data_IF_921906212445
#
_entry.id   IF_921906212445
#
_cell.length_a   1.000
_cell.length_b   1.000
_cell.length_c   1.000
_cell.angle_alpha   90.00
_cell.angle_beta   90.00
_cell.angle_gamma   90.00
#
_symmetry.space_group_name_H-M   'P 1'
#
loop_
_entity.id
_entity.type
_entity.pdbx_description
1 polymer ?
#
# COMPACT_ATOMS: atom_id res chain seq x y z
N UNK A 1 93.94 -12.02 -38.96
CA UNK A 1 93.07 -11.59 -40.27
C UNK A 1 92.08 -10.76 -39.70
N UNK A 2 92.04 -9.00 -39.73
CA UNK A 2 91.57 -8.53 -40.64
C UNK A 2 90.33 -8.76 -41.05
N UNK A 3 89.34 -7.85 -40.82
CA UNK A 3 89.03 -6.67 -41.30
C UNK A 3 87.85 -6.11 -40.68
N UNK A 4 88.46 -4.86 -40.61
CA UNK A 4 87.77 -3.72 -40.61
C UNK A 4 86.86 -3.10 -41.60
N UNK A 5 85.89 -2.65 -40.98
CA UNK A 5 84.72 -1.96 -41.87
C UNK A 5 83.80 -1.53 -40.74
N UNK A 6 83.38 0.11 -41.43
CA UNK A 6 82.61 1.34 -40.94
C UNK A 6 81.49 1.20 -41.87
N UNK A 7 80.46 1.55 -41.42
CA UNK A 7 78.76 1.37 -42.07
C UNK A 7 77.56 2.32 -40.52
N UNK A 8 77.08 3.15 -40.42
CA UNK A 8 76.83 3.88 -41.14
C UNK A 8 75.46 4.68 -41.03
N UNK A 9 75.85 5.92 -40.54
CA UNK A 9 74.78 6.87 -40.08
C UNK A 9 73.58 6.73 -40.60
N UNK A 10 71.77 6.42 -40.36
CA UNK A 10 71.09 7.08 -40.57
C UNK A 10 69.75 6.84 -39.49
N UNK A 11 70.08 8.04 -39.02
CA UNK A 11 68.94 8.58 -38.30
C UNK A 11 67.67 8.32 -38.59
N UNK A 12 66.87 7.12 -37.71
CA UNK A 12 65.24 7.01 -38.18
C UNK A 12 64.61 8.17 -37.18
N UNK A 13 64.37 9.28 -37.70
CA UNK A 13 63.19 10.19 -37.22
C UNK A 13 62.08 9.70 -36.57
N UNK A 14 61.36 9.71 -35.22
CA UNK A 14 59.78 9.11 -35.00
C UNK A 14 59.09 9.49 -36.62
N UNK A 15 58.61 8.11 -36.72
CA UNK A 15 57.07 8.24 -37.50
C UNK A 15 56.24 8.61 -37.06
N UNK A 16 55.22 9.42 -37.29
CA UNK A 16 53.69 10.22 -36.99
C UNK A 16 52.66 8.92 -37.27
N UNK A 17 52.27 8.54 -36.16
CA UNK A 17 51.08 7.90 -36.23
C UNK A 17 49.77 7.97 -37.50
N UNK A 18 49.05 7.87 -38.02
CA UNK A 18 48.54 7.82 -38.90
C UNK A 18 47.43 8.28 -38.40
N UNK A 19 46.63 9.61 -38.94
CA UNK A 19 45.03 10.04 -38.47
C UNK A 19 43.98 9.05 -38.42
N UNK A 20 43.18 9.16 -37.09
CA UNK A 20 42.01 8.08 -36.74
C UNK A 20 41.28 8.19 -37.67
N UNK A 21 40.30 7.19 -37.69
CA UNK A 21 39.40 7.17 -38.84
C UNK A 21 38.66 8.07 -38.15
N UNK A 22 37.42 8.28 -39.45
CA UNK A 22 36.40 9.36 -39.28
C UNK A 22 35.25 8.69 -38.26
N UNK A 23 35.00 9.30 -36.77
CA UNK A 23 33.92 8.46 -36.05
C UNK A 23 32.73 8.08 -36.78
N UNK A 24 32.15 7.36 -36.50
CA UNK A 24 31.16 6.78 -36.99
C UNK A 24 29.52 7.48 -36.53
N UNK A 25 29.56 8.47 -36.88
CA UNK A 25 27.85 8.99 -36.21
C UNK A 25 26.97 8.22 -35.41
N UNK A 26 26.67 7.79 -34.50
CA UNK A 26 26.30 7.13 -34.02
C UNK A 26 24.39 7.75 -34.18
N UNK A 27 23.33 6.94 -34.91
CA UNK A 27 21.98 7.52 -35.06
C UNK A 27 21.15 7.76 -33.08
N UNK A 28 21.54 9.28 -32.97
CA UNK A 28 20.95 9.22 -31.51
C UNK A 28 19.47 9.18 -31.77
N UNK A 29 18.74 9.12 -32.49
CA UNK A 29 17.38 9.09 -33.07
C UNK A 29 16.69 7.49 -32.62
N UNK A 30 17.35 6.17 -33.03
CA UNK A 30 16.93 4.98 -32.73
C UNK A 30 17.28 5.02 -31.04
N UNK A 31 18.30 5.48 -30.24
CA UNK A 31 18.04 5.28 -28.34
C UNK A 31 17.56 6.58 -28.15
N UNK A 32 17.04 7.26 -28.81
CA UNK A 32 15.75 7.99 -28.00
C UNK A 32 14.67 7.27 -27.70
N UNK A 33 14.28 7.32 -29.22
CA UNK A 33 13.15 5.95 -29.25
C UNK A 33 12.61 4.95 -28.11
N UNK A 34 13.66 3.74 -28.04
CA UNK A 34 13.82 2.71 -27.35
C UNK A 34 13.84 3.36 -26.09
N UNK A 35 14.77 4.54 -25.44
CA UNK A 35 14.65 5.08 -24.35
C UNK A 35 13.05 5.39 -23.62
N UNK A 36 12.70 6.90 -24.68
CA UNK A 36 11.11 6.64 -24.62
C UNK A 36 10.07 5.20 -24.29
N UNK A 37 9.92 4.62 -24.97
CA UNK A 37 9.78 3.38 -24.60
C UNK A 37 9.88 2.71 -24.11
N UNK A 38 10.80 2.65 -23.01
CA UNK A 38 11.43 1.75 -22.11
C UNK A 38 11.12 2.53 -20.68
N UNK A 39 10.54 3.66 -20.85
CA UNK A 39 9.99 4.58 -19.87
C UNK A 39 8.18 4.44 -19.63
N UNK A 40 8.20 4.73 -20.93
CA UNK A 40 6.52 4.61 -21.20
C UNK A 40 5.90 3.06 -20.23
N UNK A 41 6.74 2.00 -20.86
CA UNK A 41 6.41 0.70 -20.30
C UNK A 41 6.84 0.42 -18.74
N UNK A 42 7.73 0.89 -18.48
CA UNK A 42 8.21 0.96 -17.00
C UNK A 42 7.10 1.78 -15.90
N UNK A 43 5.99 2.70 -16.26
CA UNK A 43 5.20 3.47 -15.92
C UNK A 43 3.96 2.66 -16.08
N UNK A 44 3.25 2.09 -17.07
CA UNK A 44 2.43 1.38 -17.13
C UNK A 44 2.73 -0.12 -16.51
N UNK A 45 3.60 -0.68 -15.69
CA UNK A 45 3.68 -1.98 -15.15
C UNK A 45 3.56 -1.42 -13.24
N UNK A 46 3.89 0.10 -12.92
CA UNK A 46 3.76 0.15 -11.60
C UNK A 46 2.32 0.89 -11.18
N UNK A 47 1.67 0.73 -12.42
CA UNK A 47 -0.22 0.93 -12.36
C UNK A 47 -0.80 -0.13 -12.01
N UNK A 48 -0.43 -1.50 -12.34
CA UNK A 48 -0.48 -2.45 -12.00
C UNK A 48 -0.86 -3.21 -10.82
N UNK A 49 0.09 -2.79 -10.25
CA UNK A 49 0.40 -3.51 -8.36
C UNK A 49 -0.26 -2.11 -7.40
N UNK A 50 -1.23 -1.41 -7.56
CA UNK A 50 -1.12 -0.95 -6.35
C UNK A 50 -3.13 -0.32 -6.49
N UNK A 51 -3.84 -2.14 -7.28
CA UNK A 51 -5.41 -1.60 -7.10
C UNK A 51 -5.42 -3.09 -5.90
N UNK A 52 -5.41 -2.56 -4.95
CA UNK A 52 -6.24 -3.30 -3.56
C UNK A 52 -7.54 -2.43 -3.42
N UNK A 53 -8.07 -1.91 -4.27
CA UNK A 53 -10.18 -1.47 -4.33
C UNK A 53 -10.17 -2.16 -2.92
N UNK A 54 -10.24 -1.27 -2.06
CA UNK A 54 -11.21 -1.68 -0.65
C UNK A 54 -12.18 -1.27 -1.36
N UNK A 55 -13.56 -1.80 -2.05
CA UNK A 55 -14.64 -1.28 -2.39
C UNK A 55 -15.19 -0.54 -1.25
N UNK A 56 -15.28 0.93 -1.45
CA UNK A 56 -16.15 1.64 -0.58
C UNK A 56 -17.32 1.14 0.03
N UNK A 57 -17.47 0.47 1.61
CA UNK A 57 -18.25 0.15 2.26
C UNK A 57 -19.68 1.14 2.32
N UNK A 58 -20.68 1.70 2.12
CA UNK A 58 -21.77 2.73 2.08
C UNK A 58 -22.01 2.74 3.90
N UNK A 59 -21.38 3.47 4.28
CA UNK A 59 -21.38 4.20 6.03
C UNK A 59 -22.57 5.41 5.78
N UNK A 60 -23.66 5.13 7.12
CA UNK A 60 -24.39 6.03 7.39
C UNK A 60 -23.75 7.77 7.56
N UNK A 61 -23.73 8.45 7.03
CA UNK A 61 -22.69 9.99 7.72
C UNK A 61 -23.63 10.93 8.44
N UNK A 62 -25.26 10.05 8.59
CA UNK A 62 -26.30 11.35 8.46
C UNK A 62 -26.07 11.75 10.20
N UNK A 63 -25.68 10.89 11.56
CA UNK A 63 -25.72 11.03 12.58
C UNK A 63 -24.31 10.61 12.96
N UNK A 64 -23.83 11.26 14.32
CA UNK A 64 -22.55 11.64 14.64
C UNK A 64 -22.58 10.40 15.82
N UNK A 65 -21.13 9.34 15.74
CA UNK A 65 -21.06 7.89 16.43
C UNK A 65 -21.11 8.35 18.13
N UNK A 66 -21.85 7.93 18.58
CA UNK A 66 -21.16 8.08 20.37
C UNK A 66 -21.42 7.07 20.82
N UNK A 67 -21.11 5.51 20.39
CA UNK A 67 -21.05 4.40 21.25
C UNK A 67 -19.95 3.84 20.42
N UNK A 68 -18.73 3.79 20.08
CA UNK A 68 -17.74 3.48 19.20
C UNK A 68 -17.17 2.37 19.70
N UNK A 69 -16.89 1.37 19.04
CA UNK A 69 -15.95 0.03 19.30
C UNK A 69 -15.05 0.05 18.53
N UNK A 70 -14.20 -0.29 18.62
CA UNK A 70 -13.29 -0.95 18.15
C UNK A 70 -12.36 -1.86 18.44
N UNK A 71 -11.53 -2.84 16.78
CA UNK A 71 -10.85 -4.30 17.10
C UNK A 71 -9.23 -4.24 16.50
N UNK A 72 -9.24 -2.84 16.98
CA UNK A 72 -8.02 -2.46 15.57
C UNK A 72 -7.13 -2.07 16.90
N UNK A 73 -5.74 -2.12 16.96
CA UNK A 73 -4.92 -1.47 17.52
C UNK A 73 -4.60 0.01 16.97
N UNK A 74 -3.96 0.10 15.67
CA UNK A 74 -4.06 1.57 15.41
C UNK A 74 -5.33 2.60 15.31
N UNK A 75 -6.38 2.10 15.45
CA UNK A 75 -7.28 2.51 14.98
C UNK A 75 -8.24 2.93 16.44
N UNK A 76 -7.64 2.13 17.44
CA UNK A 76 -7.67 2.42 19.28
C UNK A 76 -7.05 4.03 19.24
N UNK A 77 -5.41 3.88 19.18
CA UNK A 77 -4.43 4.91 19.18
C UNK A 77 -5.02 6.09 18.75
N UNK A 78 -5.86 6.26 17.40
CA UNK A 78 -6.19 7.14 16.84
C UNK A 78 -7.78 7.76 17.96
N UNK A 79 -8.36 7.10 17.93
CA UNK A 79 -9.92 7.31 18.44
C UNK A 79 -9.78 7.51 19.85
N UNK A 80 -9.04 7.12 20.52
CA UNK A 80 -8.49 7.70 21.96
C UNK A 80 -7.79 8.86 22.32
N UNK A 81 -7.13 9.30 20.77
CA UNK A 81 -6.97 10.65 20.47
C UNK A 81 -7.94 11.56 20.23
N UNK A 82 -9.32 11.49 19.89
CA UNK A 82 -9.57 12.17 18.73
C UNK A 82 -11.18 12.02 19.79
N UNK A 83 -11.52 11.20 20.19
CA UNK A 83 -12.96 11.18 21.08
C UNK A 83 -13.16 9.74 22.40
N UNK A 84 -12.00 9.93 22.99
CA UNK A 84 -12.29 8.69 24.39
C UNK A 84 -13.38 8.73 24.97
N UNK A 85 -14.05 9.72 25.29
CA UNK A 85 -15.70 9.82 25.50
C UNK A 85 -16.86 8.88 25.27
N UNK A 86 -16.03 8.32 23.67
CA UNK A 86 -17.41 8.06 23.18
C UNK A 86 -16.69 6.33 22.80
N UNK A 87 -15.79 5.53 23.63
CA UNK A 87 -15.25 4.40 22.96
C UNK A 87 -16.00 3.73 24.26
N UNK A 88 -16.72 2.68 23.62
CA UNK A 88 -17.46 1.64 24.14
C UNK A 88 -16.55 0.60 24.22
N UNK A 89 -15.36 0.21 23.76
CA UNK A 89 -14.45 -1.40 23.93
C UNK A 89 -13.37 -0.92 22.75
N UNK A 90 -12.08 -1.07 23.22
CA UNK A 90 -10.87 -1.26 22.28
C UNK A 90 -10.29 -2.57 21.88
N UNK A 91 -9.28 -2.98 21.12
CA UNK A 91 -8.80 -4.20 20.72
C UNK A 91 -7.86 -4.60 21.97
N UNK A 92 -8.64 -5.62 22.38
CA UNK A 92 -7.20 -6.26 23.18
C UNK A 92 -6.11 -6.42 23.58
N UNK A 93 -5.66 -5.56 22.26
CA UNK A 93 -3.93 -5.63 22.02
C UNK A 93 -3.33 -3.61 22.79
N UNK A 94 -4.69 -3.04 22.82
CA UNK A 94 -4.84 -1.87 23.20
C UNK A 94 -4.05 -2.21 24.88
N UNK A 95 -3.83 -3.22 25.36
CA UNK A 95 -3.17 -3.36 26.89
C UNK A 95 -1.92 -3.83 26.48
N UNK A 96 -1.27 -4.18 25.04
CA UNK A 96 -0.19 -4.69 25.08
C UNK A 96 1.13 -3.51 24.87
N UNK A 97 2.19 -3.57 25.28
CA UNK A 97 3.19 -2.69 25.55
C UNK A 97 3.81 -2.67 24.39
N UNK A 98 3.67 -4.13 23.76
CA UNK A 98 4.82 -4.39 22.35
C UNK A 98 3.77 -4.24 21.43
N UNK A 99 2.97 -3.87 21.35
CA UNK A 99 1.97 -3.49 20.28
C UNK A 99 1.23 -2.67 19.98
N UNK A 100 0.80 -1.67 21.08
CA UNK A 100 0.27 -0.57 21.41
C UNK A 100 1.07 0.43 22.10
N UNK A 101 0.99 1.89 21.07
CA UNK A 101 1.57 3.07 22.46
C UNK A 101 0.46 3.64 23.34
N UNK A 102 -0.50 3.34 23.66
CA UNK A 102 -1.49 4.21 23.98
C UNK A 102 -1.99 2.92 24.95
N UNK A 103 -1.26 2.10 25.85
CA UNK A 103 -1.22 1.24 27.22
C UNK A 103 -1.79 1.98 28.50
N UNK A 104 -1.18 3.10 28.64
CA UNK A 104 -1.82 3.89 29.77
C UNK A 104 -3.43 4.75 29.57
N UNK A 105 -3.43 5.10 28.28
CA UNK A 105 -4.38 6.10 27.93
C UNK A 105 -6.06 4.71 28.00
N UNK A 106 -5.56 3.85 27.54
CA UNK A 106 -6.47 2.64 27.03
C UNK A 106 -7.60 1.99 28.77
N UNK A 107 -6.65 2.48 29.56
CA UNK A 107 -7.05 2.49 31.23
C UNK A 107 -8.63 3.03 30.82
N UNK A 108 -9.24 4.24 30.58
CA UNK A 108 -10.13 4.59 30.04
C UNK A 108 -11.23 4.35 29.85
N UNK A 109 -11.11 3.13 29.23
CA UNK A 109 -12.44 2.28 28.62
C UNK A 109 -11.77 0.41 29.19
N UNK A 110 -12.95 0.67 29.73
CA UNK A 110 -12.73 -0.82 30.52
C UNK A 110 -12.83 -2.55 29.46
N UNK A 111 -13.51 -1.97 28.56
CA UNK A 111 -13.86 -3.40 27.50
C UNK A 111 -12.83 -4.06 26.43
N UNK A 112 -12.22 -4.90 26.59
CA UNK A 112 -11.40 -5.50 25.34
C UNK A 112 -12.11 -6.31 24.41
N UNK A 113 -11.77 -6.62 23.34
CA UNK A 113 -12.56 -7.19 22.62
C UNK A 113 -11.33 -7.79 21.19
N UNK A 114 -11.73 -9.17 20.68
CA UNK A 114 -10.87 -9.67 19.90
C UNK A 114 -11.41 -9.91 18.69
N UNK A 115 -12.21 -9.59 17.92
CA UNK A 115 -13.23 -9.33 16.76
C UNK A 115 -14.53 -10.13 16.85
N UNK A 116 -15.20 -10.52 18.42
CA UNK A 116 -16.09 -11.84 18.46
C UNK A 116 -17.51 -10.68 18.32
N UNK A 117 -18.15 -11.64 17.58
CA UNK A 117 -19.03 -10.36 16.80
C UNK A 117 -20.38 -10.36 18.28
N UNK A 118 -20.68 -11.47 18.53
CA UNK A 118 -21.37 -11.22 20.03
C UNK A 118 -21.17 -10.22 21.00
N UNK A 119 -19.52 -10.43 21.55
CA UNK A 119 -19.13 -9.67 22.25
C UNK A 119 -19.26 -8.09 21.69
N UNK A 120 -19.27 -7.93 20.75
CA UNK A 120 -19.16 -6.39 20.09
C UNK A 120 -20.60 -6.16 20.23
N UNK A 121 -21.59 -6.55 19.55
CA UNK A 121 -23.05 -6.66 19.55
C UNK A 121 -23.57 -6.13 21.10
N UNK A 122 -22.99 -7.47 21.99
CA UNK A 122 -23.66 -7.24 23.83
C UNK A 122 -22.95 -5.70 23.85
N UNK A 123 -22.09 -4.77 23.59
CA UNK A 123 -21.64 -3.39 23.79
C UNK A 123 -22.91 -2.26 23.22
N UNK A 124 -23.67 -3.33 22.43
CA UNK A 124 -24.38 -1.82 21.97
C UNK A 124 -23.78 -0.64 21.56
N UNK A 125 -23.00 -1.25 20.22
CA UNK A 125 -22.48 0.23 19.98
C UNK A 125 -23.16 0.84 18.12
N UNK A 126 -22.80 2.02 18.20
CA UNK A 126 -23.20 2.69 16.88
C UNK A 126 -22.80 3.08 15.87
N UNK A 127 -21.16 2.45 15.97
CA UNK A 127 -20.36 2.38 15.17
C UNK A 127 -18.92 1.60 15.68
N UNK A 128 -18.58 1.02 14.59
CA UNK A 128 -17.20 -0.82 14.64
C UNK A 128 -16.80 0.31 13.81
N UNK A 129 -15.09 0.02 13.90
CA UNK A 129 -14.00 0.12 13.41
C UNK A 129 -13.15 -0.96 13.27
N UNK A 130 -12.96 -1.77 12.20
CA UNK A 130 -12.84 -2.86 11.81
C UNK A 130 -10.82 -2.82 10.67
N UNK A 131 -10.10 -3.61 11.43
CA UNK A 131 -8.90 -3.72 10.66
C UNK A 131 -9.24 -4.50 9.27
N UNK A 132 -8.78 -4.14 8.12
CA UNK A 132 -9.25 -4.25 6.94
C UNK A 132 -8.36 -5.91 6.92
N UNK A 133 -7.57 -6.36 7.31
CA UNK A 133 -7.29 -7.67 7.29
C UNK A 133 -8.09 -8.82 8.15
N UNK A 134 -9.12 -8.17 8.62
CA UNK A 134 -9.89 -9.34 9.71
C UNK A 134 -11.31 -9.63 8.36
N UNK A 135 -11.25 -9.28 7.45
CA UNK A 135 -12.41 -9.14 6.93
C UNK A 135 -12.06 -9.77 5.45
N UNK A 136 -11.03 -9.97 4.91
CA UNK A 136 -10.93 -11.03 3.74
C UNK A 136 -11.28 -12.09 3.38
N UNK A 137 -12.92 -12.49 3.82
CA UNK A 137 -13.53 -13.44 3.57
C UNK A 137 -14.54 -12.96 2.85
N UNK A 138 -14.57 -12.61 1.27
CA UNK A 138 -15.28 -12.35 0.88
C UNK A 138 -15.41 -13.68 -0.30
N UNK A 139 -16.87 -14.71 0.31
CA UNK A 139 -17.78 -15.55 -0.68
C UNK A 139 -18.70 -14.42 -0.97
N UNK A 140 -18.63 -13.75 -2.22
CA UNK A 140 -19.59 -13.05 -3.05
C UNK A 140 -20.68 -14.18 -3.55
N UNK A 141 -21.68 -14.10 -1.97
CA UNK A 141 -23.02 -14.52 -2.54
C UNK A 141 -24.01 -13.69 -2.64
N UNK A 142 -24.87 -13.29 -3.67
CA UNK A 142 -25.59 -12.59 -3.63
C UNK A 142 -26.67 -12.79 -2.64
N UNK A 143 -27.21 -11.84 -1.68
CA UNK A 143 -28.30 -11.38 -0.52
C UNK A 143 -29.58 -11.92 -1.27
N UNK A 144 -30.02 -12.92 -0.91
CA UNK A 144 -31.16 -13.36 -1.57
C UNK A 144 -32.57 -12.23 -0.40
N UNK A 145 -32.43 -11.00 -0.78
CA UNK A 145 -33.48 -10.04 0.39
C UNK A 145 -34.47 -10.73 0.30
N UNK A 146 -34.84 -11.56 0.79
CA UNK A 146 -36.16 -11.95 1.27
C UNK A 146 -37.36 -10.58 1.26
N UNK A 147 -38.07 -10.66 0.28
CA UNK A 147 -38.62 -9.36 -0.25
C UNK A 147 -39.97 -10.01 0.77
N UNK A 148 -39.93 -9.09 1.93
CA UNK A 148 -41.04 -8.97 3.06
C UNK A 148 -42.45 -9.14 2.60
N UNK A 149 -43.51 -10.35 1.86
CA UNK A 149 -44.50 -10.11 2.07
C UNK A 149 -45.67 -9.08 2.66
N UNK A 150 -46.09 -8.25 2.25
CA UNK A 150 -47.10 -7.25 2.89
C UNK A 150 -47.91 -8.06 3.61
N UNK A 151 -48.27 -8.18 4.93
CA UNK A 151 -49.68 -8.83 5.88
C UNK A 151 -50.62 -7.52 5.20
N UNK A 152 -51.41 -7.55 4.96
CA UNK A 152 -52.38 -6.32 5.49
C UNK A 152 -53.20 -5.57 3.97
N UNK A 153 -53.09 -6.47 2.89
CA UNK A 153 -54.31 -5.69 2.23
C UNK A 153 -55.83 -6.41 1.99
N UNK A 154 -56.93 -6.00 2.29
CA UNK A 154 -58.20 -6.50 2.63
C UNK A 154 -58.99 -7.42 1.48
N UNK A 155 -59.10 -8.79 1.98
CA UNK A 155 -59.86 -9.31 1.18
C UNK A 155 -61.45 -8.82 1.13
N UNK A 156 -61.45 -8.55 -0.63
CA UNK A 156 -63.41 -8.06 -1.02
C UNK A 156 -64.00 -8.84 0.37
#
# INVERSE_FOLDING_TARGET
>A
MMKTMVFGLASQGPSLPPPAPPGRRMSYGRLWLVAVLGVALSAAAIRLVSQTSVQPVPVNRGIVPTRIVSVNVMSDEILLALAPERLVGLSALADNPDSSNVVHEAVVVPTRLNGDIERILMQSPDFVVIGGHLGARTPDHPRRCHSGRRRGEPRR
#
